data_IF_581490501975
#
_entry.id   IF_581490501975
#
_cell.length_a   1.000
_cell.length_b   1.000
_cell.length_c   1.000
_cell.angle_alpha   90.00
_cell.angle_beta   90.00
_cell.angle_gamma   90.00
#
_symmetry.space_group_name_H-M   'P 1'
#
loop_
_entity.id
_entity.type
_entity.pdbx_description
1 polymer ?
#
# COMPACT_ATOMS: atom_id res chain seq x y z
N UNK A 1 -28.35 45.54 -28.06
CA UNK A 1 -28.59 44.28 -28.53
C UNK A 1 -27.31 43.59 -28.95
N UNK A 2 -26.56 43.16 -28.31
CA UNK A 2 -26.67 41.27 -27.69
C UNK A 2 -25.71 41.08 -28.69
N UNK A 3 -24.70 39.95 -28.21
CA UNK A 3 -24.55 38.78 -27.20
C UNK A 3 -23.06 38.33 -27.39
N UNK A 4 -22.48 39.26 -26.19
CA UNK A 4 -21.34 37.73 -26.40
C UNK A 4 -20.51 37.99 -24.69
N UNK A 5 -21.00 37.29 -23.63
CA UNK A 5 -19.66 36.98 -22.45
C UNK A 5 -20.48 35.51 -21.53
N UNK A 6 -19.23 34.71 -21.50
CA UNK A 6 -18.97 33.19 -21.74
C UNK A 6 -19.86 33.00 -20.12
N UNK A 7 -20.27 31.99 -20.10
CA UNK A 7 -20.58 31.61 -18.69
C UNK A 7 -19.44 31.08 -18.03
N UNK A 8 -18.41 31.63 -17.59
CA UNK A 8 -17.06 31.07 -16.62
C UNK A 8 -17.85 30.39 -14.95
N UNK A 9 -18.50 28.70 -15.75
CA UNK A 9 -18.62 28.12 -14.57
C UNK A 9 -17.05 28.65 -13.44
N UNK A 10 -17.35 29.23 -12.57
CA UNK A 10 -16.07 28.84 -11.67
C UNK A 10 -16.45 27.67 -10.55
N UNK A 11 -15.63 26.61 -11.26
CA UNK A 11 -15.47 24.90 -10.35
C UNK A 11 -14.78 25.87 -8.87
N UNK A 12 -16.17 25.43 -8.18
CA UNK A 12 -15.15 26.02 -6.34
C UNK A 12 -14.32 24.60 -6.67
N UNK A 13 -13.09 24.75 -6.02
CA UNK A 13 -12.23 24.06 -6.07
C UNK A 13 -13.45 23.07 -4.21
N UNK A 14 -14.28 22.34 -4.03
CA UNK A 14 -14.88 21.96 -2.98
C UNK A 14 -13.34 20.65 -2.25
N UNK A 15 -12.93 21.56 -1.17
CA UNK A 15 -11.85 20.66 -0.36
C UNK A 15 -12.72 19.95 0.03
N UNK A 16 -12.49 18.90 -0.31
CA UNK A 16 -12.65 17.85 0.42
C UNK A 16 -11.96 17.88 1.89
N UNK A 17 -12.34 17.64 3.08
CA UNK A 17 -12.02 17.38 4.08
C UNK A 17 -11.13 16.49 3.80
N UNK A 18 -9.72 16.65 4.19
CA UNK A 18 -8.72 15.72 4.74
C UNK A 18 -9.29 15.01 5.67
N UNK A 19 -9.78 13.31 5.06
CA UNK A 19 -10.18 12.30 6.22
C UNK A 19 -9.53 12.32 7.35
N UNK A 20 -9.61 11.51 8.46
CA UNK A 20 -9.29 11.23 9.63
C UNK A 20 -9.05 9.82 9.39
N UNK A 21 -7.57 9.59 9.52
CA UNK A 21 -7.35 8.24 9.31
C UNK A 21 -7.61 7.14 10.56
N UNK A 22 -8.53 6.26 11.42
CA UNK A 22 -9.27 5.53 11.50
C UNK A 22 -8.19 4.29 12.30
N UNK A 23 -8.42 4.02 13.75
CA UNK A 23 -7.61 2.41 14.47
C UNK A 23 -7.54 1.26 13.07
N UNK A 24 -8.79 1.71 12.49
CA UNK A 24 -9.05 -0.04 12.03
C UNK A 24 -8.53 0.04 10.89
N UNK A 25 -8.69 0.95 10.21
CA UNK A 25 -7.79 1.58 8.61
C UNK A 25 -6.47 1.57 8.62
N UNK A 26 -6.09 2.34 9.40
CA UNK A 26 -4.71 1.68 9.87
C UNK A 26 -3.97 0.64 10.25
N UNK A 27 -4.75 -0.37 10.34
CA UNK A 27 -4.61 -1.51 10.92
C UNK A 27 -4.03 -1.93 9.43
N UNK A 28 -5.41 -1.88 8.37
CA UNK A 28 -5.51 -2.48 7.61
C UNK A 28 -4.61 -1.75 6.87
N UNK A 29 -4.03 -0.91 6.04
CA UNK A 29 -3.23 -0.18 5.58
C UNK A 29 -2.13 -0.60 4.71
N UNK A 30 -0.84 -1.30 6.11
CA UNK A 30 0.10 -2.22 5.46
C UNK A 30 -0.35 -3.53 4.76
N UNK A 31 -1.53 -3.91 4.93
CA UNK A 31 -1.69 -5.07 3.94
C UNK A 31 -2.10 -4.85 2.40
N UNK A 32 -3.15 -4.05 2.89
CA UNK A 32 -3.56 -3.11 1.63
C UNK A 32 -2.25 -2.43 0.57
N UNK A 33 -1.61 -2.14 1.63
CA UNK A 33 -0.33 -1.29 0.19
C UNK A 33 0.84 -2.26 -0.14
N UNK A 34 1.09 -3.41 0.41
CA UNK A 34 1.40 -4.94 0.04
C UNK A 34 0.95 -5.57 -1.06
N UNK A 35 -0.57 -5.78 -0.97
CA UNK A 35 -1.25 -5.87 -2.34
C UNK A 35 -1.08 -4.69 -3.37
N UNK A 36 -1.49 -3.53 -3.19
CA UNK A 36 -0.94 -2.55 -4.15
C UNK A 36 0.43 -2.24 -4.98
N UNK A 37 1.41 -3.01 -4.31
CA UNK A 37 2.60 -3.23 -4.78
C UNK A 37 2.93 -4.61 -5.59
N UNK A 38 2.26 -5.53 -4.86
CA UNK A 38 2.05 -6.34 -5.75
C UNK A 38 1.40 -7.03 -7.61
N UNK A 39 0.31 -6.01 -7.55
CA UNK A 39 -0.91 -4.64 -8.54
C UNK A 39 0.29 -4.21 -9.80
N UNK A 40 0.94 -3.05 -8.93
CA UNK A 40 2.36 -2.67 -9.23
C UNK A 40 3.52 -3.16 -10.08
N UNK A 41 3.56 -3.87 -9.70
CA UNK A 41 4.75 -5.23 -9.73
C UNK A 41 4.64 -5.78 -11.23
N UNK A 42 3.25 -6.18 -11.49
CA UNK A 42 2.72 -6.98 -12.64
C UNK A 42 2.25 -6.02 -13.79
N UNK A 43 1.89 -4.30 -12.99
CA UNK A 43 1.29 -4.19 -14.38
C UNK A 43 2.93 -3.21 -15.44
N UNK A 44 2.90 -4.17 -16.14
CA UNK A 44 4.22 -4.17 -17.58
C UNK A 44 4.75 -5.84 -17.68
N UNK A 45 4.39 -6.39 -17.17
CA UNK A 45 4.06 -8.49 -17.19
C UNK A 45 3.29 -8.47 -18.71
N UNK A 46 3.01 -8.81 -19.63
CA UNK A 46 1.64 -9.35 -20.11
C UNK A 46 1.06 -10.53 -19.32
N UNK A 47 -0.24 -10.38 -19.32
CA UNK A 47 -1.34 -11.15 -18.55
C UNK A 47 -1.17 -12.48 -18.73
N UNK A 48 -0.25 -12.76 -17.22
CA UNK A 48 0.14 -14.29 -17.03
C UNK A 48 -1.41 -14.75 -16.20
N UNK A 49 -2.17 -15.74 -16.58
CA UNK A 49 -3.49 -16.11 -15.92
C UNK A 49 -2.63 -16.50 -14.35
N UNK A 50 -3.36 -16.65 -13.12
CA UNK A 50 -3.31 -17.36 -11.97
C UNK A 50 -1.93 -16.36 -11.10
N UNK A 51 -2.45 -14.94 -10.89
CA UNK A 51 -1.55 -13.99 -10.18
C UNK A 51 -2.05 -14.62 -8.75
N UNK A 52 -1.16 -14.87 -7.89
CA UNK A 52 -1.52 -15.46 -6.51
C UNK A 52 -1.62 -14.53 -5.77
N UNK A 53 -3.07 -14.11 -4.87
CA UNK A 53 -3.13 -13.06 -4.44
C UNK A 53 -2.80 -12.73 -3.01
N UNK A 54 -2.55 -11.73 -2.36
CA UNK A 54 -1.54 -11.49 -1.69
C UNK A 54 -1.46 -12.35 -0.45
N UNK A 55 -2.68 -13.02 0.22
CA UNK A 55 -3.13 -13.38 1.07
C UNK A 55 -2.42 -15.29 1.13
N UNK A 56 -1.39 -15.62 -0.52
CA UNK A 56 -0.98 -16.66 -1.14
C UNK A 56 0.18 -16.20 -1.06
N UNK A 57 0.92 -15.19 -0.93
CA UNK A 57 2.15 -14.88 -0.23
C UNK A 57 2.76 -15.39 1.08
N UNK A 58 3.99 -15.97 0.81
CA UNK A 58 5.12 -16.31 1.84
C UNK A 58 5.70 -15.27 2.33
N UNK A 59 5.82 -15.15 3.63
CA UNK A 59 6.65 -14.09 4.17
C UNK A 59 8.04 -13.89 3.29
N UNK A 60 8.71 -14.43 2.86
CA UNK A 60 10.01 -14.77 2.18
C UNK A 60 9.75 -13.74 1.09
N UNK A 61 8.72 -14.00 0.58
CA UNK A 61 7.73 -13.06 -0.95
C UNK A 61 7.53 -12.01 -0.48
N UNK A 62 6.70 -11.65 0.53
CA UNK A 62 6.53 -10.67 0.83
C UNK A 62 7.63 -9.81 1.28
N UNK A 63 8.37 -10.09 1.83
CA UNK A 63 9.98 -8.96 2.30
C UNK A 63 10.33 -9.37 0.45
N UNK A 64 10.64 -9.50 -0.08
CA UNK A 64 11.35 -9.82 -1.24
C UNK A 64 10.27 -8.29 -2.16
N UNK A 65 9.30 -8.56 -2.09
CA UNK A 65 8.31 -7.41 -2.51
C UNK A 65 8.99 -5.88 -1.83
N UNK A 66 8.43 -6.04 -0.75
CA UNK A 66 8.88 -4.80 0.38
C UNK A 66 10.36 -4.19 -0.34
N UNK A 67 11.35 -4.80 0.00
CA UNK A 67 12.29 -4.89 -0.54
C UNK A 67 12.74 -4.43 -1.71
N UNK A 68 12.16 -5.00 -2.87
CA UNK A 68 12.10 -4.17 -4.09
C UNK A 68 11.51 -2.71 -4.58
N UNK A 69 10.61 -2.80 -4.05
CA UNK A 69 9.79 -1.47 -3.73
C UNK A 69 10.25 -0.63 -2.72
N UNK A 70 11.12 -1.27 -2.06
CA UNK A 70 12.13 0.04 -1.40
C UNK A 70 13.21 0.41 -2.15
N UNK A 71 13.62 -0.38 -3.00
CA UNK A 71 14.88 0.21 -3.33
C UNK A 71 14.67 1.03 -4.98
N UNK A 72 13.39 1.06 -5.37
CA UNK A 72 12.92 1.75 -6.53
C UNK A 72 12.26 3.34 -5.64
N UNK A 73 12.80 3.27 -4.58
CA UNK A 73 12.08 4.49 -3.84
C UNK A 73 13.49 5.26 -3.00
N UNK A 74 14.39 4.34 -2.88
CA UNK A 74 15.62 4.96 -2.34
C UNK A 74 16.51 5.61 -3.80
N UNK A 75 15.89 6.72 -4.52
CA UNK A 75 16.53 6.75 -5.61
C UNK A 75 18.20 7.30 -5.59
N UNK A 76 18.55 7.98 -3.83
CA UNK A 76 20.12 8.35 -3.87
C UNK A 76 20.79 7.69 -2.92
N UNK A 77 20.19 6.57 -3.00
CA UNK A 77 20.82 4.76 -2.58
C UNK A 77 21.29 5.21 -1.02
N UNK A 78 20.84 6.12 0.14
CA UNK A 78 21.09 6.45 1.03
C UNK A 78 20.78 5.39 2.51
N UNK A 79 20.21 4.45 1.67
CA UNK A 79 19.55 3.41 2.93
C UNK A 79 18.44 3.68 3.74
N UNK A 80 17.77 4.44 3.33
CA UNK A 80 16.76 5.36 4.10
C UNK A 80 15.46 6.10 3.14
N UNK A 81 14.26 5.89 3.43
CA UNK A 81 13.51 6.58 2.73
C UNK A 81 13.04 8.13 4.00
N UNK A 82 13.42 8.72 2.95
CA UNK A 82 12.64 10.34 3.20
C UNK A 82 10.84 10.63 2.83
N UNK A 83 10.67 11.55 3.66
CA UNK A 83 9.88 11.99 3.18
C UNK A 83 9.84 12.37 1.59
N UNK A 84 10.35 13.18 1.30
CA UNK A 84 10.38 12.97 -0.45
C UNK A 84 10.31 11.91 -1.34
N UNK A 85 11.00 10.92 -0.57
CA UNK A 85 10.92 9.73 -1.31
C UNK A 85 9.77 9.05 -1.33
N UNK A 86 9.26 8.95 -0.03
CA UNK A 86 7.46 8.55 -0.03
C UNK A 86 6.54 9.29 -0.74
N UNK A 87 7.06 10.43 -1.05
CA UNK A 87 6.80 11.20 -2.15
C UNK A 87 6.03 10.70 -3.63
N UNK A 88 7.32 9.78 -3.84
CA UNK A 88 7.06 9.25 -4.90
C UNK A 88 6.29 7.85 -4.82
N UNK A 89 5.72 7.88 -4.44
CA UNK A 89 4.70 6.38 -4.29
C UNK A 89 3.53 6.80 -4.44
N UNK A 90 3.38 8.18 -5.01
CA UNK A 90 2.21 8.83 -5.23
C UNK A 90 0.82 8.50 -4.57
N UNK A 91 0.63 9.44 -3.43
CA UNK A 91 -0.07 8.67 -2.38
C UNK A 91 -1.58 8.55 -2.88
N UNK A 92 -2.19 9.62 -4.09
CA UNK A 92 -3.05 9.90 -4.54
C UNK A 92 -3.63 8.39 -5.36
N UNK A 93 -2.55 7.28 -5.86
CA UNK A 93 -3.41 6.52 -6.64
C UNK A 93 -3.16 5.31 -5.34
N UNK A 94 -2.84 5.34 -4.07
CA UNK A 94 -2.86 4.69 -2.95
C UNK A 94 -4.00 4.04 -2.53
N UNK A 95 -4.30 3.08 -2.09
CA UNK A 95 -5.17 2.61 -1.25
C UNK A 95 -5.37 3.36 0.22
N UNK A 96 -6.52 3.99 0.71
CA UNK A 96 -6.20 4.67 1.94
C UNK A 96 -5.36 5.41 2.44
N UNK A 97 -5.19 6.46 1.24
CA UNK A 97 -4.02 7.15 1.18
C UNK A 97 -3.80 8.41 2.50
N UNK A 98 -4.87 8.31 2.78
CA UNK A 98 -5.18 9.56 4.01
C UNK A 98 -4.31 9.06 5.31
N UNK A 99 -4.16 7.94 5.45
CA UNK A 99 -3.58 6.66 6.53
C UNK A 99 -1.50 6.91 6.11
N UNK A 100 -1.03 7.22 5.21
CA UNK A 100 0.35 6.88 4.60
C UNK A 100 1.21 7.87 5.51
N UNK A 101 0.57 9.13 6.14
CA UNK A 101 1.19 10.25 7.04
C UNK A 101 1.55 9.45 8.17
N UNK A 102 0.51 8.76 8.88
CA UNK A 102 0.73 8.04 9.97
C UNK A 102 1.23 6.72 10.07
N UNK A 103 1.08 6.06 9.16
CA UNK A 103 2.02 4.90 8.90
C UNK A 103 3.41 4.70 8.86
N UNK A 104 3.77 5.94 8.00
CA UNK A 104 5.37 6.09 7.70
C UNK A 104 5.55 6.43 9.13
N UNK A 105 5.30 7.26 10.31
CA UNK A 105 5.80 7.94 11.02
C UNK A 105 5.42 6.70 11.66
N UNK A 106 5.18 6.20 12.02
CA UNK A 106 4.86 4.73 13.12
C UNK A 106 5.76 4.13 12.56
N UNK A 107 6.41 4.04 11.35
CA UNK A 107 7.41 3.00 10.99
C UNK A 107 8.79 3.50 11.38
N UNK A 108 8.89 4.65 11.71
CA UNK A 108 10.23 5.22 12.08
C UNK A 108 10.09 5.10 13.64
N UNK A 109 11.03 4.18 14.21
CA UNK A 109 10.87 4.03 16.06
C UNK A 109 12.19 4.95 16.54
N UNK A 110 12.93 5.00 15.94
CA UNK A 110 14.28 6.10 15.96
C UNK A 110 13.31 7.64 15.66
N UNK A 111 12.79 7.98 15.19
CA UNK A 111 11.99 9.34 15.09
C UNK A 111 13.03 10.14 13.97
N UNK A 112 13.85 9.91 13.48
CA UNK A 112 14.69 10.55 12.63
C UNK A 112 14.20 11.43 11.37
N UNK A 113 12.68 10.71 10.99
CA UNK A 113 12.20 11.53 9.91
C UNK A 113 12.26 10.75 8.44
N UNK A 114 13.00 9.08 9.19
CA UNK A 114 13.45 8.47 7.83
C UNK A 114 13.02 7.40 7.93
N UNK A 115 12.94 6.35 7.22
CA UNK A 115 12.43 4.74 7.19
C UNK A 115 13.57 3.82 6.48
N UNK A 116 13.86 3.37 7.29
CA UNK A 116 15.05 2.19 7.08
C UNK A 116 14.67 1.16 6.52
N UNK A 117 15.49 0.23 6.00
CA UNK A 117 14.64 -1.08 4.98
C UNK A 117 14.45 -1.69 6.22
N UNK A 118 15.35 -2.10 7.47
CA UNK A 118 14.50 -2.86 8.38
C UNK A 118 13.21 -2.67 8.59
N UNK A 119 13.05 -1.05 9.33
CA UNK A 119 12.03 -0.69 9.57
C UNK A 119 10.24 -0.59 8.78
N UNK A 120 10.83 -0.77 6.95
CA UNK A 120 10.05 -0.46 6.24
C UNK A 120 9.46 -2.30 6.14
N UNK A 121 10.38 -3.03 6.37
CA UNK A 121 9.98 -4.61 6.19
C UNK A 121 9.34 -4.91 7.41
N UNK A 122 9.51 -4.48 8.40
CA UNK A 122 8.89 -4.42 9.99
C UNK A 122 8.00 -4.15 9.88
N UNK A 123 7.50 -3.37 9.28
CA UNK A 123 6.02 -2.25 9.03
C UNK A 123 4.94 -2.88 7.88
N UNK A 124 5.77 -3.19 6.81
CA UNK A 124 5.12 -4.11 5.95
C UNK A 124 4.72 -5.39 5.71
N UNK A 125 5.76 -5.92 6.46
CA UNK A 125 5.76 -7.48 6.60
C UNK A 125 5.08 -7.86 7.17
N UNK A 126 5.41 -8.03 8.61
CA UNK A 126 5.71 -8.04 9.92
C UNK A 126 4.10 -8.29 10.14
N UNK A 127 3.60 -6.58 10.27
CA UNK A 127 2.52 -5.89 10.83
C UNK A 127 0.85 -6.29 9.80
N UNK A 128 1.70 -6.44 8.47
CA UNK A 128 0.80 -6.88 7.85
C UNK A 128 -0.01 -8.27 7.82
N UNK A 129 0.59 -9.29 8.13
CA UNK A 129 0.60 -10.47 8.84
C UNK A 129 0.20 -10.83 9.95
N UNK A 130 0.50 -9.96 10.71
CA UNK A 130 -0.10 -10.12 12.02
C UNK A 130 -1.66 -9.37 11.95
N UNK A 131 -1.68 -8.86 11.52
CA UNK A 131 -3.05 -7.75 11.38
C UNK A 131 -3.84 -9.24 10.53
N UNK A 132 -3.63 -9.55 9.32
CA UNK A 132 -3.95 -10.32 8.42
C UNK A 132 -4.59 -12.00 9.43
N UNK A 133 -3.68 -12.23 10.20
CA UNK A 133 -3.90 -13.47 11.10
C UNK A 133 -4.88 -13.35 12.14
N UNK A 134 -4.67 -11.81 12.84
CA UNK A 134 -5.74 -11.73 13.91
C UNK A 134 -6.50 -10.87 13.08
N UNK A 135 -7.06 -10.63 12.22
CA UNK A 135 -8.17 -10.66 11.02
C UNK A 135 -8.92 -11.90 10.54
N UNK A 136 -8.74 -12.37 10.39
CA UNK A 136 -9.12 -14.37 9.66
C UNK A 136 -9.15 -14.71 11.14
N UNK A 137 -8.59 -15.11 12.22
CA UNK A 137 -8.43 -16.09 13.38
C UNK A 137 -10.06 -15.34 14.06
N UNK A 138 -10.28 -14.08 14.50
CA UNK A 138 -11.37 -13.32 15.20
C UNK A 138 -12.39 -13.07 14.46
N UNK A 139 -12.60 -12.90 13.03
CA UNK A 139 -13.98 -12.09 12.29
C UNK A 139 -14.02 -13.39 11.25
N UNK A 140 -13.57 -14.21 10.57
CA UNK A 140 -13.28 -15.05 9.48
C UNK A 140 -13.49 -16.68 10.03
N UNK A 141 -13.22 -17.13 10.64
CA UNK A 141 -13.66 -18.20 11.27
C UNK A 141 -13.09 -19.29 10.00
N UNK A 142 -12.20 -18.90 9.49
CA UNK A 142 -11.42 -19.98 8.58
C UNK A 142 -9.49 -19.53 8.14
N UNK A 143 -9.13 -20.72 8.44
CA UNK A 143 -7.76 -20.74 8.17
C UNK A 143 -7.40 -21.30 6.92
N UNK A 144 -7.83 -20.50 6.04
CA UNK A 144 -7.62 -21.31 4.95
C UNK A 144 -7.09 -20.36 4.08
N UNK A 145 -5.82 -19.84 4.08
CA UNK A 145 -5.15 -18.96 3.20
C UNK A 145 -4.99 -18.49 1.91
N UNK A 146 -5.09 -19.64 1.11
CA UNK A 146 -5.08 -20.07 -0.09
C UNK A 146 -6.46 -20.80 -0.47
N UNK A 147 -7.34 -20.06 -1.85
CA UNK A 147 -8.31 -21.52 -2.08
C UNK A 147 -7.61 -22.39 -2.79
N UNK A 148 -7.48 -23.41 -2.44
CA UNK A 148 -6.86 -24.69 -3.49
C UNK A 148 -7.36 -24.82 -4.83
N UNK A 149 -6.12 -24.00 -5.91
CA UNK A 149 -6.79 -23.78 -7.26
C UNK A 149 -6.83 -25.39 -7.14
N UNK A 150 -8.09 -26.04 -7.34
CA UNK A 150 -7.73 -27.62 -8.10
C UNK A 150 -7.03 -27.55 -9.32
N UNK A 151 -6.11 -28.17 -9.83
CA UNK A 151 -5.52 -28.47 -10.78
C UNK A 151 -6.22 -29.51 -11.66
N UNK A 152 -7.55 -28.97 -12.26
CA UNK A 152 -8.45 -29.49 -13.16
C UNK A 152 -7.91 -28.44 -14.39
N UNK A 153 -6.61 -28.84 -14.92
CA UNK A 153 -6.08 -28.59 -16.52
C UNK A 153 -5.54 -30.33 -17.11
N UNK A 154 -6.34 -30.93 -17.35
CA UNK A 154 -6.59 -32.28 -18.27
C UNK A 154 -5.55 -31.44 -19.53
#
# INVERSE_FOLDING_TARGET
>A
MESSSQSVFVLSLVQVPKANCTEEELGQFPYRLLDWFLLLSRMGESYAPAALPQSCLSHTQRTQLAQKRFALLDKNKDGKLSRRDLKKLHYKRMPLEHCATQFFQSCDRNRNRKVTLQEWTDCLVDRSEAWFYHFMSMRMGSHKLCPTIKENYL
#
